data_IF_683416149009
#
_entry.id   IF_683416149009
#
_cell.length_a   1.000
_cell.length_b   1.000
_cell.length_c   1.000
_cell.angle_alpha   90.00
_cell.angle_beta   90.00
_cell.angle_gamma   90.00
#
_symmetry.space_group_name_H-M   'P 1'
#
loop_
_entity.id
_entity.type
_entity.pdbx_description
1 polymer ?
#
# COMPACT_ATOMS: atom_id res chain seq x y z
N UNK A 1 15.47 23.38 -11.61
CA UNK A 1 14.33 23.68 -11.06
C UNK A 1 12.94 23.91 -11.79
N UNK A 2 12.34 24.98 -12.75
CA UNK A 2 11.23 24.92 -13.38
C UNK A 2 10.61 23.66 -14.27
N UNK A 3 11.62 22.66 -14.90
CA UNK A 3 11.19 21.25 -15.65
C UNK A 3 10.74 20.84 -14.17
N UNK A 4 11.84 20.47 -13.02
CA UNK A 4 10.99 19.80 -12.37
C UNK A 4 10.00 20.15 -11.50
N UNK A 5 9.34 21.51 -11.32
CA UNK A 5 8.22 21.96 -10.84
C UNK A 5 7.15 21.51 -11.98
N UNK A 6 7.28 21.60 -13.23
CA UNK A 6 6.46 21.01 -14.20
C UNK A 6 6.27 19.40 -14.46
N UNK A 7 7.42 18.81 -14.26
CA UNK A 7 7.39 17.52 -14.31
C UNK A 7 6.38 16.63 -13.30
N UNK A 8 6.86 17.24 -11.80
CA UNK A 8 5.75 17.27 -10.52
C UNK A 8 4.01 17.56 -10.99
N UNK A 9 4.10 18.74 -11.24
CA UNK A 9 2.56 19.20 -11.20
C UNK A 9 1.88 18.27 -12.43
N UNK A 10 2.46 17.72 -13.36
CA UNK A 10 2.25 16.93 -14.10
C UNK A 10 1.99 15.32 -13.97
N UNK A 11 2.93 14.66 -13.54
CA UNK A 11 3.11 13.24 -13.47
C UNK A 11 2.68 12.63 -12.14
N UNK A 12 3.45 13.05 -10.97
CA UNK A 12 3.23 13.28 -9.65
C UNK A 12 1.85 13.56 -8.98
N UNK A 13 1.34 14.54 -9.42
CA UNK A 13 -0.44 15.11 -9.14
C UNK A 13 -1.38 14.14 -9.80
N UNK A 14 -0.57 13.51 -11.22
CA UNK A 14 -1.92 12.68 -11.78
C UNK A 14 -1.45 11.36 -11.32
N UNK A 15 -0.54 10.82 -10.72
CA UNK A 15 -0.26 9.71 -10.18
C UNK A 15 -1.14 9.85 -8.88
N UNK A 16 -1.06 10.93 -7.77
CA UNK A 16 -1.30 11.13 -7.05
C UNK A 16 -3.03 11.10 -6.93
N UNK A 17 -3.24 11.73 -8.08
CA UNK A 17 -5.20 11.26 -8.19
C UNK A 17 -5.69 10.18 -8.17
N UNK A 18 -4.24 9.64 -8.96
CA UNK A 18 -4.68 7.76 -9.48
C UNK A 18 -5.48 7.17 -8.12
N UNK A 19 -4.34 7.08 -7.75
CA UNK A 19 -4.23 6.47 -6.31
C UNK A 19 -5.03 7.02 -5.32
N UNK A 20 -5.54 8.33 -5.16
CA UNK A 20 -6.62 9.00 -4.86
C UNK A 20 -7.44 8.20 -4.67
N UNK A 21 -8.12 7.97 -6.53
CA UNK A 21 -9.24 7.17 -6.62
C UNK A 21 -9.44 5.89 -6.70
N UNK A 22 -8.36 5.25 -6.58
CA UNK A 22 -8.50 3.82 -6.39
C UNK A 22 -9.04 3.74 -5.14
N UNK A 23 -7.99 4.39 -4.39
CA UNK A 23 -8.39 3.83 -2.49
C UNK A 23 -9.71 4.58 -2.24
N UNK A 24 -10.49 5.58 -2.39
CA UNK A 24 -11.77 6.08 -2.33
C UNK A 24 -12.47 4.88 -3.11
N UNK A 25 -12.41 4.36 -4.30
CA UNK A 25 -13.42 2.86 -4.51
C UNK A 25 -13.34 1.85 -2.88
N UNK A 26 -12.00 1.85 -3.48
CA UNK A 26 -12.07 0.32 -1.91
C UNK A 26 -12.58 0.79 -0.95
N UNK A 27 -12.50 2.07 -0.20
CA UNK A 27 -13.25 2.71 0.59
C UNK A 27 -14.47 2.45 0.52
N UNK A 28 -15.51 3.29 -0.46
CA UNK A 28 -16.17 3.54 -1.11
C UNK A 28 -17.08 1.57 -0.72
N UNK A 29 -16.74 1.12 -1.05
CA UNK A 29 -17.14 -0.46 -1.31
C UNK A 29 -17.87 -0.67 0.28
N UNK A 30 -16.73 -0.15 1.49
CA UNK A 30 -16.73 -0.66 2.87
C UNK A 30 -17.94 -0.23 3.24
N UNK A 31 -18.00 1.69 3.21
CA UNK A 31 -19.08 2.54 2.98
C UNK A 31 -20.58 1.80 2.80
N UNK A 32 -20.54 2.06 1.60
CA UNK A 32 -22.02 1.71 0.79
C UNK A 32 -22.62 0.47 1.36
N UNK A 33 -21.54 -0.79 1.70
CA UNK A 33 -22.39 -2.24 2.50
C UNK A 33 -23.09 -2.06 3.39
N UNK A 34 -22.02 -0.82 4.31
CA UNK A 34 -23.24 -0.25 5.74
C UNK A 34 -23.90 0.53 5.78
N UNK A 35 -23.89 1.05 4.50
CA UNK A 35 -25.01 2.69 4.39
C UNK A 35 -26.11 2.36 3.52
N UNK A 36 -26.61 0.87 3.16
CA UNK A 36 -28.21 0.16 2.78
C UNK A 36 -27.69 -0.46 1.48
N UNK A 37 -26.78 -1.03 0.88
CA UNK A 37 -26.06 -2.02 0.10
C UNK A 37 -26.42 -3.30 0.68
N UNK A 38 -26.63 -3.67 1.68
CA UNK A 38 -26.62 -4.77 2.15
C UNK A 38 -27.79 -5.44 2.28
N UNK A 39 -28.32 -4.72 2.94
CA UNK A 39 -29.90 -4.91 2.80
C UNK A 39 -30.87 -4.80 1.63
N UNK A 40 -30.13 -3.98 0.42
CA UNK A 40 -31.19 -3.84 -0.54
C UNK A 40 -30.57 -5.13 -2.05
N UNK A 41 -29.57 -5.26 -1.55
CA UNK A 41 -28.81 -6.41 -2.37
C UNK A 41 -29.33 -7.94 -2.18
N UNK A 42 -29.13 -8.24 -0.37
CA UNK A 42 -30.18 -9.50 0.26
C UNK A 42 -28.49 -9.90 0.36
N UNK A 43 -27.65 -9.50 1.19
CA UNK A 43 -26.05 -9.64 1.48
C UNK A 43 -26.19 -10.84 2.19
N UNK A 44 -25.86 -12.11 2.27
CA UNK A 44 -25.69 -13.64 3.30
C UNK A 44 -24.36 -13.69 3.95
N UNK A 45 -24.10 -14.12 4.92
CA UNK A 45 -22.88 -14.93 5.29
C UNK A 45 -21.49 -14.38 5.59
N UNK A 46 -21.17 -15.06 4.53
CA UNK A 46 -19.92 -14.36 4.28
C UNK A 46 -19.64 -14.01 3.26
N UNK A 47 -20.74 -13.35 1.98
CA UNK A 47 -20.48 -12.72 0.69
C UNK A 47 -20.08 -11.67 0.16
N UNK A 48 -19.75 -10.74 1.54
CA UNK A 48 -19.42 -9.69 1.24
C UNK A 48 -17.68 -9.62 1.87
N UNK A 49 -17.14 -10.53 2.13
CA UNK A 49 -15.71 -11.03 2.31
C UNK A 49 -15.46 -11.55 0.81
N UNK A 50 -16.48 -12.67 0.40
CA UNK A 50 -16.16 -13.30 -1.01
C UNK A 50 -15.96 -11.78 -1.88
N UNK A 51 -16.79 -10.78 -1.76
CA UNK A 51 -16.81 -10.00 -2.84
C UNK A 51 -15.65 -9.59 -2.66
N UNK A 52 -14.90 -9.14 -1.48
CA UNK A 52 -13.60 -8.62 -1.42
C UNK A 52 -12.49 -9.21 -1.47
N UNK A 53 -12.60 -10.23 -1.59
CA UNK A 53 -11.85 -11.28 -2.02
C UNK A 53 -11.76 -11.78 -3.43
N UNK A 54 -12.56 -11.71 -4.18
CA UNK A 54 -12.99 -10.98 -5.44
C UNK A 54 -12.13 -10.46 -6.38
N UNK A 55 -12.31 -9.10 -6.18
CA UNK A 55 -11.44 -7.86 -6.46
C UNK A 55 -9.82 -8.43 -5.81
N UNK A 56 -9.46 -8.86 -4.85
CA UNK A 56 -8.21 -9.27 -4.87
C UNK A 56 -7.42 -10.20 -5.50
N UNK A 57 -8.42 -11.24 -5.94
CA UNK A 57 -7.74 -12.24 -6.94
C UNK A 57 -7.73 -11.60 -8.32
N UNK A 58 -9.18 -10.65 -8.63
CA UNK A 58 -8.61 -9.68 -10.27
C UNK A 58 -7.58 -8.85 -10.10
N UNK A 59 -7.19 -8.61 -9.07
CA UNK A 59 -5.58 -7.47 -8.97
C UNK A 59 -4.78 -8.71 -8.88
N UNK A 60 -4.47 -9.42 -8.44
CA UNK A 60 -3.16 -10.97 -8.54
C UNK A 60 -3.22 -11.26 -9.55
N UNK A 61 -4.02 -11.88 -10.63
CA UNK A 61 -4.13 -11.73 -11.80
C UNK A 61 -3.53 -11.03 -13.14
N UNK A 62 -4.40 -9.84 -13.06
CA UNK A 62 -3.97 -8.50 -13.60
C UNK A 62 -2.58 -8.30 -13.63
N UNK A 63 -1.75 -8.06 -12.13
CA UNK A 63 -0.53 -7.77 -12.06
C UNK A 63 0.03 -8.23 -13.01
N UNK A 64 0.69 -9.83 -13.48
CA UNK A 64 1.66 -10.45 -14.01
C UNK A 64 1.25 -9.65 -15.21
N UNK A 65 0.11 -10.17 -16.21
CA UNK A 65 0.31 -9.16 -17.34
C UNK A 65 0.18 -8.05 -17.46
N UNK A 66 -0.24 -7.12 -16.73
CA UNK A 66 0.09 -5.63 -16.69
C UNK A 66 1.60 -5.20 -17.18
N UNK A 67 2.55 -6.06 -15.77
CA UNK A 67 3.64 -5.73 -15.76
C UNK A 67 4.38 -6.33 -16.89
N UNK A 68 3.86 -7.15 -17.51
CA UNK A 68 4.63 -7.85 -18.75
C UNK A 68 4.05 -6.82 -19.79
N UNK A 69 3.30 -5.92 -19.93
CA UNK A 69 2.41 -5.48 -20.82
C UNK A 69 3.38 -4.05 -20.74
N UNK A 70 3.58 -3.63 -19.87
CA UNK A 70 4.21 -2.35 -19.62
C UNK A 70 5.71 -2.36 -20.05
N UNK A 71 6.33 -3.57 -20.26
CA UNK A 71 7.39 -3.74 -20.90
C UNK A 71 7.57 -3.87 -22.36
N UNK A 72 6.67 -4.10 -22.84
CA UNK A 72 6.44 -3.35 -24.18
C UNK A 72 5.75 -2.38 -24.99
N UNK A 73 4.30 -2.05 -24.16
CA UNK A 73 3.63 -0.61 -24.48
C UNK A 73 4.07 0.10 -24.13
N UNK A 74 4.19 1.16 -24.48
CA UNK A 74 4.03 2.60 -23.09
C UNK A 74 3.42 2.85 -22.38
N UNK A 75 3.57 3.86 -21.13
CA UNK A 75 2.97 3.63 -20.33
C UNK A 75 2.11 5.08 -19.72
N UNK A 76 2.12 5.59 -21.16
CA UNK A 76 1.33 6.46 -21.81
C UNK A 76 0.17 5.96 -21.97
N UNK A 77 -0.19 4.98 -22.61
CA UNK A 77 -1.44 4.62 -23.33
C UNK A 77 -2.00 3.49 -22.24
N UNK A 78 -0.99 2.46 -21.70
CA UNK A 78 -1.49 1.32 -20.73
C UNK A 78 -2.25 1.70 -19.42
N UNK A 79 -1.21 2.68 -18.78
CA UNK A 79 -1.94 3.17 -17.54
C UNK A 79 -3.50 3.61 -17.72
N UNK A 80 -3.67 5.06 -18.54
CA UNK A 80 -4.83 5.42 -18.52
C UNK A 80 -5.96 4.72 -19.41
N UNK A 81 -5.78 3.69 -20.31
CA UNK A 81 -6.83 2.66 -20.56
C UNK A 81 -7.21 1.56 -19.18
N UNK A 82 -6.21 1.40 -18.60
CA UNK A 82 -6.92 0.51 -17.51
C UNK A 82 -7.47 1.35 -16.05
N UNK A 83 -6.91 2.69 -15.76
CA UNK A 83 -7.92 3.35 -15.21
C UNK A 83 -9.53 4.18 -15.89
N UNK A 84 -9.16 3.79 -16.87
CA UNK A 84 -10.94 4.17 -17.61
C UNK A 84 -11.33 2.98 -17.99
N UNK A 85 -10.55 1.38 -17.76
CA UNK A 85 -11.49 0.24 -17.94
C UNK A 85 -12.03 0.41 -15.76
N UNK A 86 -11.36 0.68 -15.50
CA UNK A 86 -11.80 0.57 -13.59
C UNK A 86 -12.58 1.78 -13.69
N UNK A 87 -12.79 2.74 -14.14
CA UNK A 87 -13.78 3.80 -14.05
C UNK A 87 -14.99 3.41 -14.64
N UNK A 88 -15.03 2.43 -15.86
CA UNK A 88 -16.33 2.01 -16.43
C UNK A 88 -17.10 1.06 -15.33
N UNK A 89 -16.18 0.18 -14.95
CA UNK A 89 -16.69 -1.27 -14.18
C UNK A 89 -17.33 -0.12 -12.85
N UNK A 90 -16.02 0.71 -12.40
CA UNK A 90 -17.01 1.21 -11.25
C UNK A 90 -18.19 1.76 -11.47
N UNK A 91 -18.49 2.67 -12.38
CA UNK A 91 -19.41 2.70 -13.02
C UNK A 91 -20.98 2.00 -12.81
N UNK A 92 -20.44 1.09 -13.38
CA UNK A 92 -21.27 -0.25 -13.65
C UNK A 92 -21.88 -0.59 -12.40
N UNK A 93 -21.18 -0.75 -10.80
CA UNK A 93 -21.33 -1.33 -9.63
C UNK A 93 -22.80 -0.86 -9.40
N UNK A 94 -23.22 0.95 -10.03
CA UNK A 94 -24.24 1.65 -9.53
C UNK A 94 -25.60 0.75 -10.09
N UNK A 95 -25.55 -0.02 -10.90
CA UNK A 95 -26.44 -1.02 -11.94
C UNK A 95 -26.77 -2.39 -11.26
N UNK A 96 -26.02 -2.87 -10.34
CA UNK A 96 -25.71 -3.97 -10.04
C UNK A 96 -27.52 -4.24 -9.02
N UNK A 97 -27.68 -5.93 -8.63
CA UNK A 97 -29.28 -6.05 -8.31
C UNK A 97 -28.63 -7.35 -7.91
N UNK A 98 -27.54 -8.21 -8.09
CA UNK A 98 -27.33 -9.14 -6.83
C UNK A 98 -25.78 -9.13 -6.41
N UNK A 99 -26.01 -9.50 -5.00
CA UNK A 99 -24.31 -10.02 -4.45
C UNK A 99 -23.34 -10.92 -5.44
N UNK A 100 -24.04 -11.29 -6.39
CA UNK A 100 -22.73 -12.16 -7.42
C UNK A 100 -22.54 -11.21 -8.26
N UNK A 101 -23.55 -10.12 -9.26
CA UNK A 101 -23.18 -9.23 -10.33
C UNK A 101 -21.89 -7.90 -9.66
N UNK A 102 -22.05 -7.90 -8.02
CA UNK A 102 -21.26 -6.47 -8.06
C UNK A 102 -19.51 -7.37 -7.24
N UNK A 103 -19.58 -8.71 -7.19
CA UNK A 103 -18.59 -9.53 -7.44
C UNK A 103 -17.97 -9.88 -8.26
N UNK A 104 -18.46 -10.15 -9.63
CA UNK A 104 -18.01 -10.49 -11.05
C UNK A 104 -17.67 -8.68 -11.41
N UNK A 105 -18.26 -7.62 -11.10
CA UNK A 105 -17.28 -6.32 -11.49
C UNK A 105 -16.63 -5.90 -10.57
N UNK A 106 -16.31 -6.08 -9.97
CA UNK A 106 -15.68 -6.07 -8.68
C UNK A 106 -14.67 -6.84 -8.83
N UNK A 107 -14.26 -8.35 -10.11
CA UNK A 107 -13.25 -8.88 -9.96
C UNK A 107 -12.59 -7.93 -11.17
N UNK A 108 -13.39 -7.30 -12.14
CA UNK A 108 -12.57 -6.73 -13.52
C UNK A 108 -12.43 -5.57 -12.75
N UNK A 109 -13.03 -4.69 -11.99
CA UNK A 109 -12.13 -3.31 -11.14
C UNK A 109 -10.76 -3.84 -10.50
N UNK A 110 -10.39 -4.89 -9.78
CA UNK A 110 -9.23 -5.31 -9.43
C UNK A 110 -8.11 -6.16 -10.50
N UNK A 111 -8.71 -6.27 -11.61
CA UNK A 111 -7.82 -7.32 -12.84
C UNK A 111 -7.13 -5.58 -13.44
N UNK A 112 -7.90 -4.68 -13.87
CA UNK A 112 -7.56 -3.22 -14.22
C UNK A 112 -6.78 -2.31 -12.97
N UNK A 113 -7.22 -2.55 -12.01
CA UNK A 113 -6.87 -1.54 -10.78
C UNK A 113 -4.88 -1.97 -10.83
N UNK A 114 -5.05 -3.33 -11.02
CA UNK A 114 -3.57 -4.28 -11.02
C UNK A 114 -2.42 -2.92 -11.28
N UNK A 115 -2.54 -2.53 -12.23
CA UNK A 115 -1.68 -2.09 -13.35
C UNK A 115 -1.26 -0.69 -13.04
N UNK A 116 -1.60 -0.24 -11.92
CA UNK A 116 -2.00 1.32 -11.75
C UNK A 116 -0.36 1.31 -10.93
N UNK A 117 -0.43 0.52 -9.64
CA UNK A 117 0.72 0.79 -8.66
C UNK A 117 2.33 0.58 -9.32
N UNK A 118 1.89 -0.35 -10.01
CA UNK A 118 3.57 -0.99 -10.71
C UNK A 118 3.55 -0.04 -11.67
N UNK A 119 2.83 0.39 -12.10
CA UNK A 119 2.70 1.38 -13.22
C UNK A 119 3.42 2.86 -12.70
N UNK A 120 2.58 3.34 -11.75
CA UNK A 120 3.19 4.51 -10.84
C UNK A 120 4.85 4.43 -10.56
N UNK A 121 4.89 3.37 -9.95
CA UNK A 121 6.23 2.84 -9.49
C UNK A 121 7.63 2.99 -10.99
N UNK A 122 7.12 2.64 -11.81
CA UNK A 122 7.62 2.33 -13.51
C UNK A 122 8.38 3.62 -13.70
N UNK A 123 6.62 4.49 -14.21
CA UNK A 123 6.71 6.08 -14.39
C UNK A 123 7.66 6.55 -13.45
N UNK A 124 7.38 7.04 -12.27
CA UNK A 124 7.89 7.39 -11.06
C UNK A 124 9.46 7.56 -11.48
N UNK A 125 10.11 6.14 -11.51
CA UNK A 125 12.01 5.16 -11.43
C UNK A 125 12.27 6.13 -12.55
N UNK A 126 11.69 5.98 -14.22
CA UNK A 126 12.17 6.56 -15.12
C UNK A 126 12.29 8.20 -15.57
N UNK A 127 11.51 8.57 -14.91
CA UNK A 127 11.74 10.42 -14.77
C UNK A 127 12.71 11.00 -13.39
N UNK A 128 12.25 10.87 -12.58
CA UNK A 128 13.04 11.09 -11.15
C UNK A 128 14.15 10.55 -10.81
N UNK A 129 15.10 11.00 -10.58
CA UNK A 129 16.50 11.08 -9.57
C UNK A 129 16.45 10.31 -8.43
N UNK A 130 17.31 9.83 -7.56
CA UNK A 130 17.30 9.46 -6.39
C UNK A 130 16.94 9.77 -5.08
N UNK A 131 17.72 11.24 -5.56
CA UNK A 131 17.59 12.00 -4.30
C UNK A 131 16.19 12.66 -4.46
N UNK A 132 15.07 12.95 -5.34
CA UNK A 132 14.28 13.35 -5.66
C UNK A 132 12.97 12.40 -5.26
N UNK A 133 13.14 11.17 -5.21
CA UNK A 133 11.82 9.90 -5.30
C UNK A 133 11.24 10.29 -3.67
N UNK A 134 12.29 10.29 -2.93
CA UNK A 134 12.09 9.82 -1.55
C UNK A 134 10.47 10.99 -1.15
N UNK A 135 10.86 12.06 -1.32
CA UNK A 135 9.87 13.56 -0.81
C UNK A 135 8.72 13.27 -2.03
N UNK A 136 8.46 12.76 -3.08
CA UNK A 136 7.67 12.27 -4.12
C UNK A 136 6.20 11.09 -3.55
N UNK A 137 7.46 10.17 -3.23
CA UNK A 137 6.97 8.46 -2.75
C UNK A 137 5.92 9.15 -1.79
N UNK A 138 6.18 10.03 -0.63
CA UNK A 138 5.50 10.43 0.69
C UNK A 138 4.42 11.33 0.50
N UNK A 139 4.38 12.22 -0.44
CA UNK A 139 3.43 12.67 -0.80
C UNK A 139 2.23 11.67 -1.88
N UNK A 140 2.49 11.01 -2.67
CA UNK A 140 2.20 9.95 -3.03
C UNK A 140 0.86 8.87 -2.03
N UNK A 141 1.74 8.77 -1.22
CA UNK A 141 1.32 7.29 -0.19
C UNK A 141 0.07 8.42 0.70
N UNK A 142 0.56 9.75 0.77
CA UNK A 142 -0.20 10.48 1.89
C UNK A 142 -1.67 10.65 1.22
N UNK A 143 -1.74 10.58 -0.31
CA UNK A 143 -3.35 10.56 -1.20
C UNK A 143 -3.94 9.24 -0.77
N UNK A 144 -3.42 8.06 -0.62
CA UNK A 144 -4.34 7.35 0.06
C UNK A 144 -4.70 7.09 0.97
N UNK A 145 -4.37 7.78 1.98
CA UNK A 145 -4.84 8.17 3.28
C UNK A 145 -6.21 9.15 3.25
N UNK A 146 -5.90 10.34 2.20
CA UNK A 146 -7.04 11.29 1.62
C UNK A 146 -7.82 10.69 1.04
N UNK A 147 -7.97 9.95 0.35
CA UNK A 147 -8.89 8.95 -0.25
C UNK A 147 -10.14 8.42 0.41
N UNK A 148 -9.32 7.84 1.34
CA UNK A 148 -10.00 6.71 2.44
C UNK A 148 -11.07 7.99 3.17
N UNK A 149 -10.55 9.18 3.56
CA UNK A 149 -11.01 10.14 4.68
C UNK A 149 -12.00 10.43 3.29
N UNK A 150 -12.33 11.20 2.46
CA UNK A 150 -12.66 12.14 1.23
C UNK A 150 -14.12 10.57 0.90
N UNK A 151 -13.72 9.58 1.44
CA UNK A 151 -14.92 8.28 0.61
C UNK A 151 -16.09 8.52 1.67
N UNK A 152 -15.33 8.52 3.20
CA UNK A 152 -16.05 8.86 4.29
C UNK A 152 -17.25 9.62 4.54
N UNK A 153 -16.93 10.93 4.46
CA UNK A 153 -17.07 12.21 3.70
C UNK A 153 -18.44 11.93 2.73
N UNK A 154 -17.78 11.79 1.39
CA UNK A 154 -18.73 11.56 0.53
C UNK A 154 -19.85 10.39 0.91
N UNK A 155 -19.73 9.32 1.27
CA UNK A 155 -21.11 8.92 1.49
C UNK A 155 -22.08 9.13 2.35
N UNK A 156 -21.60 9.91 3.50
CA UNK A 156 -22.19 10.78 4.56
C UNK A 156 -23.18 11.27 3.99
N UNK A 157 -22.79 12.71 2.95
CA UNK A 157 -22.83 13.73 1.68
C UNK A 157 -24.04 12.87 1.06
N UNK A 158 -23.72 12.12 0.31
CA UNK A 158 -24.55 11.09 -0.89
C UNK A 158 -26.13 10.83 0.25
N UNK A 159 -25.48 9.91 1.38
CA UNK A 159 -26.68 9.44 1.92
C UNK A 159 -27.87 10.58 2.44
N UNK A 160 -26.95 11.62 2.53
CA UNK A 160 -27.86 12.63 3.83
C UNK A 160 -28.91 13.30 2.59
N UNK A 161 -28.09 13.25 1.24
CA UNK A 161 -28.75 14.53 0.29
C UNK A 161 -28.80 14.05 -0.73
N UNK A 162 -28.28 12.64 -1.03
CA UNK A 162 -28.59 12.03 -2.63
C UNK A 162 -29.64 10.97 -2.43
N UNK A 163 -29.93 10.04 -1.31
CA UNK A 163 -30.49 9.71 -0.64
C UNK A 163 -32.11 9.41 -1.26
N UNK A 164 -32.61 8.76 -2.31
CA UNK A 164 -34.19 8.67 -2.89
C UNK A 164 -33.96 9.52 -4.14
N UNK A 165 -33.02 10.55 -4.44
CA UNK A 165 -33.10 10.81 -5.56
C UNK A 165 -33.14 10.36 -6.89
N UNK A 166 -33.52 10.67 -7.89
CA UNK A 166 -34.01 9.98 -9.13
C UNK A 166 -34.22 7.95 -8.88
N UNK A 167 -34.87 7.80 -7.72
CA UNK A 167 -35.51 6.51 -7.40
C UNK A 167 -34.47 5.66 -6.88
N UNK A 168 -32.87 6.20 -6.72
CA UNK A 168 -31.81 5.44 -6.65
C UNK A 168 -31.62 5.76 -4.78
N UNK A 169 -30.85 4.34 -4.14
CA UNK A 169 -30.39 4.87 -3.34
C UNK A 169 -29.09 5.78 -3.05
N UNK A 170 -28.67 6.08 -1.66
CA UNK A 170 -27.66 6.71 -1.53
C UNK A 170 -26.34 5.91 -1.55
N UNK A 171 -26.00 4.83 -1.35
CA UNK A 171 -24.60 3.81 -1.75
C UNK A 171 -24.94 4.30 -3.26
N UNK A 172 -25.87 3.99 -3.82
CA UNK A 172 -25.63 3.75 -5.68
C UNK A 172 -25.13 5.11 -6.53
N UNK A 173 -25.27 6.15 -5.55
CA UNK A 173 -24.34 7.40 -5.79
C UNK A 173 -23.36 7.64 -5.82
N UNK A 174 -22.70 7.18 -4.49
CA UNK A 174 -21.45 7.34 -4.22
C UNK A 174 -20.83 6.65 -5.46
N UNK A 175 -20.75 5.66 -6.00
CA UNK A 175 -20.29 4.84 -7.60
C UNK A 175 -20.26 5.81 -8.31
N UNK A 176 -21.20 6.51 -8.97
CA UNK A 176 -21.52 7.09 -9.56
C UNK A 176 -20.76 8.63 -9.88
N UNK A 177 -20.62 9.29 -8.25
CA UNK A 177 -19.72 10.13 -8.10
C UNK A 177 -18.01 9.88 -8.28
N UNK A 178 -17.77 8.57 -7.53
CA UNK A 178 -16.63 8.20 -7.79
C UNK A 178 -16.12 7.97 -9.43
N UNK A 179 -17.02 7.60 -10.03
CA UNK A 179 -16.75 7.53 -11.78
C UNK A 179 -16.59 8.50 -12.59
N UNK A 180 -17.11 9.63 -12.01
CA UNK A 180 -17.16 10.94 -12.29
C UNK A 180 -15.94 11.89 -11.99
N UNK A 181 -15.30 11.25 -11.07
CA UNK A 181 -13.90 11.78 -10.65
C UNK A 181 -13.13 11.63 -11.06
N UNK A 182 -13.15 9.83 -11.41
CA UNK A 182 -11.81 9.31 -11.61
C UNK A 182 -11.78 8.91 -12.93
N UNK A 183 -12.88 9.37 -14.26
CA UNK A 183 -13.20 8.98 -15.67
C UNK A 183 -11.88 9.95 -16.16
N UNK A 184 -12.67 11.54 -15.99
CA UNK A 184 -11.89 12.55 -16.28
C UNK A 184 -10.05 12.23 -15.89
N UNK A 185 -9.95 12.25 -14.83
CA UNK A 185 -8.14 11.89 -14.73
C UNK A 185 -8.08 10.70 -15.34
N UNK A 186 -8.60 10.11 -15.56
CA UNK A 186 -8.13 8.84 -16.52
C UNK A 186 -7.64 9.24 -18.11
N UNK A 187 -8.76 10.02 -18.25
CA UNK A 187 -8.88 10.54 -20.05
C UNK A 187 -7.76 11.88 -20.23
N UNK A 188 -7.43 12.66 -18.84
CA UNK A 188 -6.50 13.40 -18.61
C UNK A 188 -4.99 12.69 -18.67
N UNK A 189 -4.75 11.56 -18.11
CA UNK A 189 -3.92 10.95 -18.10
C UNK A 189 -3.75 10.21 -19.89
N UNK A 190 -4.02 10.10 -20.50
CA UNK A 190 -3.94 9.92 -22.49
C UNK A 190 -3.03 11.37 -22.89
N UNK A 191 -3.16 12.07 -22.52
CA UNK A 191 -2.70 13.63 -22.80
C UNK A 191 -1.01 13.62 -21.94
N UNK A 192 -1.59 13.35 -20.59
CA UNK A 192 -0.69 14.04 -19.71
C UNK A 192 0.45 13.32 -19.35
N UNK A 193 0.83 11.66 -19.71
CA UNK A 193 1.43 10.69 -18.75
C UNK A 193 2.59 10.48 -20.31
N UNK A 194 4.13 10.92 -20.29
CA UNK A 194 4.81 11.33 -21.14
C UNK A 194 4.74 9.67 -21.33
N UNK A 195 5.23 9.54 -22.55
CA UNK A 195 5.80 8.24 -23.03
C UNK A 195 7.43 7.89 -22.76
N UNK A 196 7.77 7.01 -22.91
CA UNK A 196 9.33 6.84 -22.22
C UNK A 196 10.20 7.28 -22.99
N UNK A 197 11.35 7.95 -21.99
CA UNK A 197 11.84 9.60 -22.08
C UNK A 197 12.97 9.40 -23.60
N UNK A 198 13.29 8.25 -23.79
CA UNK A 198 13.74 8.05 -24.79
C UNK A 198 13.00 8.40 -26.21
N UNK A 199 11.78 7.87 -26.03
CA UNK A 199 10.66 8.25 -27.08
C UNK A 199 9.86 9.21 -27.33
N UNK A 200 10.10 10.39 -26.32
CA UNK A 200 9.50 11.33 -26.24
C UNK A 200 9.31 12.62 -27.54
N UNK A 201 8.56 12.89 -28.16
CA UNK A 201 8.61 13.92 -29.30
C UNK A 201 8.65 15.23 -29.02
N UNK A 202 9.03 16.37 -28.75
CA UNK A 202 8.94 17.59 -28.53
C UNK A 202 6.99 18.28 -28.85
N UNK A 203 6.53 18.51 -28.27
CA UNK A 203 5.11 19.11 -28.35
C UNK A 203 5.04 20.06 -27.59
N UNK A 204 3.26 19.80 -27.30
CA UNK A 204 2.41 21.19 -26.63
C UNK A 204 3.21 21.07 -24.91
N UNK A 205 3.10 20.16 -24.45
CA UNK A 205 3.36 20.06 -22.92
C UNK A 205 4.90 19.83 -22.98
N UNK A 206 6.10 19.15 -23.97
CA UNK A 206 7.34 19.03 -23.40
C UNK A 206 8.09 20.04 -24.42
N UNK A 207 8.90 20.61 -24.09
CA UNK A 207 9.46 21.67 -25.26
C UNK A 207 11.27 21.07 -25.63
N UNK A 208 11.46 20.64 -26.60
CA UNK A 208 12.75 20.51 -26.88
C UNK A 208 13.73 20.21 -25.76
N UNK A 209 13.86 21.22 -24.88
CA UNK A 209 14.53 22.03 -24.26
C UNK A 209 14.59 20.95 -22.47
N UNK A 210 12.85 20.54 -22.65
CA UNK A 210 12.48 20.07 -21.45
C UNK A 210 13.19 18.43 -21.69
N UNK A 211 12.91 17.71 -22.95
CA UNK A 211 13.26 16.54 -23.29
C UNK A 211 14.93 16.64 -23.00
N UNK A 212 15.67 17.48 -23.77
CA UNK A 212 17.33 17.27 -23.91
C UNK A 212 17.74 17.15 -22.05
N UNK A 213 16.82 18.25 -21.44
CA UNK A 213 17.58 18.17 -19.97
C UNK A 213 17.00 16.40 -19.56
N UNK A 214 15.99 15.93 -19.48
CA UNK A 214 15.23 14.58 -19.36
C UNK A 214 16.83 13.54 -19.99
N UNK A 215 16.57 13.42 -21.11
CA UNK A 215 17.86 12.61 -21.47
C UNK A 215 18.81 12.79 -21.00
N UNK A 216 19.67 13.66 -20.89
CA UNK A 216 21.07 14.08 -20.46
C UNK A 216 21.08 13.70 -18.83
N UNK A 217 19.50 13.65 -18.07
CA UNK A 217 19.88 13.30 -16.60
C UNK A 217 19.67 11.52 -16.54
N UNK A 218 18.84 11.12 -17.02
CA UNK A 218 18.58 9.90 -17.47
C UNK A 218 20.33 9.17 -17.66
N UNK A 219 20.65 9.91 -18.82
CA UNK A 219 22.07 9.49 -19.26
C UNK A 219 23.23 9.03 -18.04
N UNK A 220 22.99 10.68 -17.23
CA UNK A 220 24.07 10.66 -15.64
C UNK A 220 23.88 9.80 -14.64
N UNK A 221 22.68 9.24 -14.62
CA UNK A 221 22.11 8.03 -13.90
C UNK A 221 22.78 6.78 -13.80
N UNK A 222 23.34 6.36 -14.91
CA UNK A 222 23.79 5.34 -15.52
C UNK A 222 23.02 4.20 -15.47
N UNK A 223 21.78 4.89 -15.30
CA UNK A 223 20.52 3.82 -15.94
C UNK A 223 20.38 2.43 -16.87
N UNK A 224 21.58 1.46 -16.49
CA UNK A 224 21.57 0.45 -18.10
C UNK A 224 20.48 -0.21 -17.97
N UNK A 225 19.72 -0.14 -19.26
CA UNK A 225 18.74 -1.06 -19.81
C UNK A 225 18.54 -1.93 -18.85
N UNK A 226 17.84 -2.47 -18.65
CA UNK A 226 17.47 -3.88 -17.71
C UNK A 226 18.31 -4.99 -17.74
N UNK A 227 19.14 -5.52 -16.80
CA UNK A 227 20.50 -6.29 -17.22
C UNK A 227 19.64 -7.60 -18.00
N UNK A 228 20.20 -8.59 -18.57
CA UNK A 228 19.13 -9.77 -19.10
C UNK A 228 19.37 -10.52 -17.74
N UNK A 229 18.14 -10.74 -17.32
CA UNK A 229 18.60 -12.00 -15.87
C UNK A 229 19.12 -13.09 -16.82
N UNK A 230 19.81 -13.81 -16.08
CA UNK A 230 20.56 -14.76 -15.94
C UNK A 230 20.72 -15.43 -14.95
N UNK A 231 20.48 -16.96 -15.29
CA UNK A 231 20.18 -17.93 -14.83
C UNK A 231 20.83 -17.68 -13.07
N UNK A 232 22.51 -17.66 -13.55
CA UNK A 232 23.82 -17.71 -12.48
C UNK A 232 22.99 -16.63 -11.42
N UNK A 233 22.57 -15.49 -11.83
CA UNK A 233 22.18 -13.99 -10.82
C UNK A 233 20.97 -14.74 -9.97
N UNK A 234 20.00 -15.58 -10.36
CA UNK A 234 19.00 -16.19 -9.93
C UNK A 234 19.33 -16.91 -8.31
N UNK A 235 19.93 -17.73 -8.73
CA UNK A 235 20.97 -18.51 -7.82
C UNK A 235 21.16 -17.76 -6.76
N UNK A 236 22.10 -16.91 -6.96
CA UNK A 236 22.69 -16.17 -5.97
C UNK A 236 21.74 -15.12 -5.27
N UNK A 237 21.08 -14.64 -5.79
CA UNK A 237 19.82 -14.09 -5.19
C UNK A 237 19.20 -14.98 -4.41
N UNK A 238 18.36 -15.76 -4.62
CA UNK A 238 17.70 -16.74 -3.80
C UNK A 238 19.11 -17.64 -2.83
N UNK A 239 20.04 -17.80 -2.84
CA UNK A 239 20.91 -17.91 -2.05
C UNK A 239 20.57 -17.05 -0.73
N UNK A 240 20.03 -15.13 -0.72
CA UNK A 240 20.84 -14.72 0.37
C UNK A 240 19.21 -14.91 1.02
N UNK A 241 19.41 -14.46 2.31
CA UNK A 241 19.09 -14.59 3.63
C UNK A 241 17.54 -13.29 3.15
N UNK A 242 18.61 -12.87 3.05
CA UNK A 242 17.37 -11.01 3.27
C UNK A 242 15.95 -11.50 2.09
N UNK A 243 16.23 -12.59 0.84
CA UNK A 243 15.01 -12.79 -0.02
C UNK A 243 13.63 -13.87 0.96
N UNK A 244 14.29 -14.51 1.66
CA UNK A 244 13.70 -15.42 2.47
C UNK A 244 12.50 -14.62 4.08
N UNK A 245 13.76 -13.50 4.17
CA UNK A 245 13.34 -13.03 5.36
C UNK A 245 12.32 -11.80 5.31
N UNK A 246 12.65 -10.94 4.73
CA UNK A 246 12.39 -9.29 4.12
C UNK A 246 10.72 -9.55 4.01
N UNK A 247 10.53 -10.40 2.67
CA UNK A 247 9.00 -10.69 2.37
C UNK A 247 7.98 -10.78 3.53
N UNK A 248 8.18 -10.88 4.77
CA UNK A 248 7.55 -11.70 5.49
C UNK A 248 7.18 -10.51 6.30
N UNK A 249 7.99 -9.31 6.59
CA UNK A 249 7.67 -8.31 7.19
C UNK A 249 6.67 -7.55 6.33
N UNK A 250 6.28 -7.42 5.08
CA UNK A 250 5.35 -6.97 4.36
C UNK A 250 4.21 -7.46 3.98
N UNK A 251 4.04 -9.10 4.14
CA UNK A 251 2.88 -10.03 4.50
C UNK A 251 2.42 -9.52 5.72
N UNK A 252 3.13 -9.68 6.49
CA UNK A 252 2.14 -9.45 7.94
C UNK A 252 2.13 -7.92 8.26
N UNK A 253 2.87 -6.82 8.00
CA UNK A 253 2.03 -5.82 7.90
C UNK A 253 1.01 -5.55 6.48
N UNK A 254 0.54 -6.16 5.80
CA UNK A 254 -0.42 -5.82 4.87
C UNK A 254 -1.27 -6.49 5.17
N UNK A 255 -1.68 -7.52 5.78
CA UNK A 255 -2.63 -8.27 6.54
C UNK A 255 -3.42 -7.41 7.73
N UNK A 256 -2.24 -6.35 8.58
CA UNK A 256 -2.65 -5.58 10.10
C UNK A 256 -3.93 -4.64 9.10
N UNK A 257 -4.09 -4.65 8.29
CA UNK A 257 -5.23 -3.09 7.43
C UNK A 257 -6.31 -3.24 7.89
N UNK A 258 -6.61 -4.59 7.99
CA UNK A 258 -8.22 -5.03 7.77
C UNK A 258 -8.56 -4.42 9.55
N UNK A 259 -7.71 -4.37 10.09
CA UNK A 259 -8.48 -4.40 11.56
C UNK A 259 -8.54 -2.59 11.29
N UNK A 260 -8.77 -1.87 10.48
CA UNK A 260 -10.04 -0.74 10.36
C UNK A 260 -11.42 -0.48 10.54
N UNK A 261 -11.80 -1.53 9.67
CA UNK A 261 -12.95 -2.12 9.12
C UNK A 261 -13.87 -2.33 9.98
N UNK A 262 -12.89 -2.87 11.66
CA UNK A 262 -13.68 -3.46 12.75
C UNK A 262 -14.56 -2.17 13.51
N UNK A 263 -13.64 -0.99 13.21
CA UNK A 263 -14.99 0.07 13.79
C UNK A 263 -16.38 0.34 13.06
N UNK A 264 -15.62 0.45 11.94
CA UNK A 264 -17.52 0.48 10.88
C UNK A 264 -18.09 -0.24 10.97
N UNK A 265 -17.72 -1.52 11.43
CA UNK A 265 -18.57 -2.60 11.45
C UNK A 265 -19.35 -2.16 12.78
N UNK A 266 -18.25 -2.15 14.29
CA UNK A 266 -18.88 -2.21 15.33
C UNK A 266 -19.53 -1.21 15.54
N UNK A 267 -19.52 0.12 14.73
CA UNK A 267 -20.56 1.26 14.62
C UNK A 267 -22.16 0.67 14.10
N UNK A 268 -21.74 0.24 13.18
CA UNK A 268 -22.80 0.22 12.00
C UNK A 268 -23.73 -1.24 13.35
N UNK A 269 -22.94 -1.83 13.61
CA UNK A 269 -24.10 -3.14 14.65
C UNK A 269 -24.54 -2.73 16.22
N UNK A 270 -24.04 -1.60 16.15
CA UNK A 270 -24.09 -0.97 17.83
C UNK A 270 -26.05 -0.69 17.47
N UNK A 271 -26.71 -0.90 18.58
CA UNK A 271 -27.99 -0.73 18.68
C UNK A 271 -28.43 -0.12 20.04
N UNK A 272 -29.66 0.74 20.13
CA UNK A 272 -29.86 1.31 21.59
C UNK A 272 -30.89 0.49 22.17
N UNK A 273 -31.28 0.51 23.52
CA UNK A 273 -31.88 -0.80 24.06
C UNK A 273 -33.55 -0.71 23.77
N UNK A 274 -33.99 0.14 22.72
CA UNK A 274 -35.17 -0.01 21.86
C UNK A 274 -34.83 -0.68 21.03
N UNK A 275 -33.79 -0.98 20.48
CA UNK A 275 -33.08 -2.05 19.38
C UNK A 275 -33.04 -1.15 18.22
N UNK A 276 -33.24 0.32 18.16
CA UNK A 276 -32.73 1.01 16.82
C UNK A 276 -31.30 1.09 16.40
N UNK A 277 -31.15 1.84 15.33
CA UNK A 277 -29.54 2.02 15.43
C UNK A 277 -28.97 2.75 16.54
N UNK A 278 -27.93 2.80 17.02
CA UNK A 278 -27.35 3.87 18.18
C UNK A 278 -26.91 5.11 17.06
N UNK A 279 -26.21 4.59 16.03
CA UNK A 279 -25.22 5.91 14.97
C UNK A 279 -26.43 6.02 13.96
N UNK A 280 -25.97 6.95 13.36
CA UNK A 280 -27.10 7.33 11.90
C UNK A 280 -25.49 6.49 11.10
N UNK A 281 -25.91 6.74 9.83
CA UNK A 281 -25.36 6.40 8.53
C UNK A 281 -24.45 7.39 8.49
N UNK A 282 -24.41 8.69 8.78
CA UNK A 282 -23.53 9.86 8.83
C UNK A 282 -21.97 9.45 9.50
N UNK A 283 -22.51 9.35 11.27
CA UNK A 283 -21.84 9.00 11.81
C UNK A 283 -21.04 7.24 11.55
N UNK A 284 -21.39 6.71 11.21
CA UNK A 284 -21.11 5.54 11.01
C UNK A 284 -19.60 5.84 9.49
N UNK A 285 -20.36 6.45 8.76
CA UNK A 285 -18.69 6.71 8.02
C UNK A 285 -18.00 7.88 8.32
N UNK A 286 -18.35 8.84 8.84
CA UNK A 286 -17.33 9.70 9.61
C UNK A 286 -16.08 9.58 10.85
N UNK A 287 -16.75 8.97 11.69
CA UNK A 287 -15.69 8.45 13.15
C UNK A 287 -15.05 7.64 12.71
N UNK A 288 -14.74 7.00 11.68
CA UNK A 288 -13.44 5.62 11.44
C UNK A 288 -12.44 6.85 10.62
N UNK A 289 -12.68 8.11 10.10
CA UNK A 289 -11.76 9.00 9.70
C UNK A 289 -10.44 9.12 10.54
N UNK A 290 -11.01 9.31 11.73
CA UNK A 290 -10.15 9.67 13.03
C UNK A 290 -9.14 8.43 12.98
N UNK A 291 -9.11 7.66 12.45
CA UNK A 291 -8.05 6.93 12.76
C UNK A 291 -7.00 6.51 11.71
N UNK A 292 -7.53 7.09 10.23
CA UNK A 292 -7.04 7.27 9.41
C UNK A 292 -6.16 8.61 9.30
N UNK A 293 -6.84 9.17 10.21
CA UNK A 293 -6.11 11.22 10.71
C UNK A 293 -4.68 10.80 11.42
N UNK A 294 -5.00 9.79 12.23
CA UNK A 294 -3.98 9.31 13.16
C UNK A 294 -2.96 8.91 12.33
N UNK A 295 -3.56 7.59 11.39
CA UNK A 295 -2.28 7.08 11.08
C UNK A 295 -1.58 7.81 9.86
N UNK A 296 -2.16 8.66 9.45
CA UNK A 296 -1.41 10.07 9.12
C UNK A 296 -0.26 11.13 9.31
N UNK A 297 -0.85 11.41 10.78
CA UNK A 297 -0.27 12.33 11.44
C UNK A 297 1.20 11.32 12.09
N UNK A 298 0.87 10.14 12.36
CA UNK A 298 2.07 8.96 13.21
C UNK A 298 3.16 8.59 12.10
N UNK A 299 2.52 8.57 11.08
CA UNK A 299 3.27 8.34 9.97
C UNK A 299 4.49 9.25 9.88
N UNK A 300 4.03 10.90 9.58
CA UNK A 300 5.07 11.42 9.59
C UNK A 300 6.08 11.98 10.78
N UNK A 301 5.42 11.17 12.56
CA UNK A 301 5.87 11.60 13.41
C UNK A 301 7.37 10.61 13.52
N UNK A 302 6.91 9.06 13.20
CA UNK A 302 7.87 8.28 13.30
C UNK A 302 9.16 8.26 11.77
N UNK A 303 8.70 8.83 11.21
CA UNK A 303 9.34 9.27 9.58
C UNK A 303 10.47 10.04 10.03
N UNK A 304 10.16 11.49 10.68
CA UNK A 304 11.17 12.49 11.26
C UNK A 304 12.03 12.04 12.46
N UNK A 305 11.23 10.93 12.97
CA UNK A 305 11.96 10.58 14.36
C UNK A 305 13.15 9.36 13.86
N UNK A 306 12.87 8.57 13.11
CA UNK A 306 14.02 7.88 12.29
C UNK A 306 15.02 8.19 11.62
N UNK A 307 14.53 9.29 11.08
CA UNK A 307 15.65 9.92 10.34
C UNK A 307 16.57 11.06 10.90
N UNK A 308 16.13 11.99 12.24
CA UNK A 308 16.37 12.41 13.30
C UNK A 308 17.14 11.70 14.57
N UNK A 309 15.92 11.72 15.39
CA UNK A 309 16.79 11.33 16.85
C UNK A 309 17.03 9.67 16.68
N UNK A 310 17.01 8.75 16.06
CA UNK A 310 17.41 7.74 15.60
C UNK A 310 18.50 7.48 14.51
N UNK A 311 19.01 8.27 14.26
CA UNK A 311 20.22 8.59 13.30
C UNK A 311 20.19 7.57 12.04
N UNK A 312 18.90 6.98 11.38
CA UNK A 312 18.63 6.37 10.55
C UNK A 312 18.26 4.84 11.30
N UNK A 313 18.41 4.68 12.38
CA UNK A 313 17.80 3.13 13.27
C UNK A 313 16.42 3.23 12.79
N UNK A 314 16.27 2.48 11.57
CA UNK A 314 14.28 2.56 11.14
C UNK A 314 13.79 1.41 11.94
N UNK A 315 14.66 -0.05 12.67
CA UNK A 315 13.80 -0.81 12.98
C UNK A 315 13.35 -0.19 14.61
N UNK A 316 13.80 0.89 15.18
CA UNK A 316 13.42 1.21 16.55
C UNK A 316 11.95 1.63 16.54
N UNK A 317 11.66 2.55 15.72
CA UNK A 317 10.41 3.49 15.78
C UNK A 317 8.87 2.07 15.02
N UNK A 318 9.79 0.92 14.02
CA UNK A 318 9.11 -0.08 13.89
C UNK A 318 8.39 -1.23 14.97
N UNK A 319 9.72 -1.54 16.12
CA UNK A 319 9.41 -2.14 17.22
C UNK A 319 8.70 -1.69 18.00
N UNK A 320 8.89 -0.54 18.60
CA UNK A 320 7.98 0.40 19.62
C UNK A 320 6.54 0.18 18.72
N UNK A 321 6.55 1.03 17.81
CA UNK A 321 5.33 1.16 16.92
C UNK A 321 4.04 -0.15 16.92
N UNK A 322 4.88 -1.19 16.48
CA UNK A 322 4.53 -2.64 16.76
C UNK A 322 4.17 -3.39 17.86
N UNK A 323 4.43 -2.90 19.32
CA UNK A 323 4.82 -3.09 20.10
C UNK A 323 3.52 -2.63 20.72
N UNK A 324 3.30 -1.22 20.69
CA UNK A 324 2.12 -0.38 21.41
C UNK A 324 0.70 -1.01 20.10
N UNK A 325 0.92 -1.67 18.61
CA UNK A 325 -0.27 -1.67 18.61
C UNK A 325 -0.70 -3.34 18.71
N UNK A 326 0.14 -4.25 19.36
CA UNK A 326 -0.11 -5.82 20.12
C UNK A 326 -1.03 -5.29 21.38
N UNK A 327 -0.47 -4.43 21.96
CA UNK A 327 -0.85 -3.41 23.32
C UNK A 327 -2.47 -3.66 23.14
N UNK A 328 -2.53 -2.68 22.23
CA UNK A 328 -4.13 -2.22 21.59
C UNK A 328 -4.52 -2.98 21.02
N UNK A 329 -4.02 -4.16 20.12
CA UNK A 329 -5.01 -5.31 20.15
C UNK A 329 -5.23 -6.19 20.95
N UNK A 330 -4.55 -6.72 21.53
CA UNK A 330 -5.14 -7.44 23.31
C UNK A 330 -5.96 -7.23 23.77
N UNK A 331 -5.58 -5.09 24.04
CA UNK A 331 -6.77 -4.99 24.93
C UNK A 331 -8.03 -4.86 24.53
N UNK A 332 -8.21 -4.85 23.09
CA UNK A 332 -9.77 -4.32 22.28
C UNK A 332 -9.97 -6.14 22.50
N UNK A 333 -9.56 -6.73 21.87
CA UNK A 333 -9.84 -8.45 21.89
C UNK A 333 -10.59 -8.78 23.67
N UNK A 334 -9.95 -8.13 24.73
CA UNK A 334 -10.39 -8.39 25.57
C UNK A 334 -11.32 -7.40 26.39
N UNK A 335 -11.72 -6.50 26.01
CA UNK A 335 -12.77 -5.71 25.90
C UNK A 335 -13.94 -5.86 25.49
N UNK A 336 -14.84 -5.93 26.29
CA UNK A 336 -16.69 -6.58 26.09
C UNK A 336 -16.96 -5.52 24.98
N UNK A 337 -17.35 -6.22 24.27
CA UNK A 337 -18.20 -5.43 22.96
C UNK A 337 -18.94 -3.91 23.22
N UNK A 338 -20.13 -4.28 24.28
CA UNK A 338 -20.72 -2.93 24.45
C UNK A 338 -20.40 -2.93 25.79
N UNK A 339 -19.36 -2.05 26.11
CA UNK A 339 -18.87 -2.08 27.94
C UNK A 339 -19.79 -0.50 28.14
N UNK A 340 -19.88 -0.55 29.80
CA UNK A 340 -20.61 1.06 30.24
C UNK A 340 -19.64 2.21 29.95
N UNK A 341 -18.33 1.86 29.36
CA UNK A 341 -17.41 3.05 28.99
C UNK A 341 -17.31 2.53 27.30
N UNK A 342 -18.05 3.18 26.51
CA UNK A 342 -18.05 3.04 25.18
C UNK A 342 -16.98 3.60 24.67
N UNK A 343 -16.99 5.15 25.53
CA UNK A 343 -15.68 6.35 25.26
C UNK A 343 -14.09 5.22 25.03
N UNK A 344 -13.68 4.56 26.23
CA UNK A 344 -12.77 3.88 25.78
C UNK A 344 -12.38 3.00 24.46
N UNK A 345 -13.76 1.64 24.75
CA UNK A 345 -13.43 1.16 23.60
C UNK A 345 -13.06 2.02 22.01
N UNK A 346 -14.10 3.08 22.12
CA UNK A 346 -13.81 4.44 20.93
C UNK A 346 -12.17 5.02 20.55
N UNK A 347 -11.50 5.10 22.07
CA UNK A 347 -9.86 5.63 22.34
C UNK A 347 -9.26 4.86 21.74
N UNK A 348 -9.60 3.17 21.99
CA UNK A 348 -8.28 2.47 21.13
C UNK A 348 -8.93 2.12 19.72
N UNK A 349 -10.29 2.08 19.32
CA UNK A 349 -10.59 1.98 17.37
C UNK A 349 -9.75 2.97 17.13
N UNK A 350 -9.16 4.41 17.84
CA UNK A 350 -8.46 5.14 17.09
C UNK A 350 -7.16 4.85 17.25
N UNK A 351 -6.70 4.25 18.37
CA UNK A 351 -5.32 3.66 18.38
C UNK A 351 -5.03 2.85 17.95
N UNK A 352 -5.65 2.36 16.46
CA UNK A 352 -5.36 1.10 15.32
C UNK A 352 -4.42 2.10 14.77
N UNK A 353 -4.85 2.97 14.64
CA UNK A 353 -4.11 4.21 13.31
C UNK A 353 -2.69 4.15 13.15
N UNK A 354 -2.30 4.11 14.56
CA UNK A 354 -1.18 3.61 14.79
C UNK A 354 -0.09 2.58 14.86
N UNK A 355 -1.03 1.29 14.48
CA UNK A 355 -0.13 0.27 14.34
C UNK A 355 -0.32 0.41 13.02
N UNK A 356 -0.82 1.07 11.71
CA UNK A 356 -1.17 0.74 10.57
C UNK A 356 0.07 2.11 9.64
N UNK A 357 0.53 2.91 10.40
CA UNK A 357 1.44 3.78 9.82
C UNK A 357 2.65 2.99 9.83
N UNK A 358 3.36 2.27 9.98
CA UNK A 358 4.97 1.90 9.97
C UNK A 358 5.38 1.36 8.58
N UNK A 359 4.52 1.23 7.20
CA UNK A 359 4.45 0.55 5.97
C UNK A 359 5.14 1.42 5.66
N UNK A 360 5.39 2.65 5.23
CA UNK A 360 6.27 3.59 4.88
C UNK A 360 7.79 3.30 4.89
N UNK A 361 7.97 3.24 6.26
CA UNK A 361 9.31 2.98 7.06
C UNK A 361 9.71 1.96 7.06
N UNK A 362 8.51 0.59 7.10
CA UNK A 362 9.04 -0.51 6.83
C UNK A 362 9.64 -0.65 5.24
N UNK A 363 8.99 -0.50 4.51
CA UNK A 363 9.24 -0.42 3.30
C UNK A 363 10.64 0.82 2.71
N UNK A 364 10.73 1.89 3.41
CA UNK A 364 12.36 2.57 3.57
C UNK A 364 13.77 1.46 4.15
N UNK A 365 13.21 0.50 5.53
CA UNK A 365 13.57 0.52 5.70
C UNK A 365 14.22 -0.70 4.96
N UNK A 366 13.51 -2.12 4.23
CA UNK A 366 13.86 -3.30 3.58
C UNK A 366 14.60 -2.93 2.42
N UNK A 367 14.40 -1.08 1.73
CA UNK A 367 15.16 -1.01 0.51
C UNK A 367 16.63 -0.43 0.51
N UNK A 368 16.72 -0.29 1.95
CA UNK A 368 17.83 0.29 2.22
C UNK A 368 18.69 -1.30 2.87
N UNK A 369 18.22 -2.21 3.43
CA UNK A 369 19.12 -3.34 3.45
C UNK A 369 19.61 -3.95 2.34
N UNK A 370 18.29 -3.58 0.78
CA UNK A 370 18.94 -4.36 -0.01
C UNK A 370 19.62 -3.07 -1.62
N UNK A 371 20.27 -2.42 -0.68
CA UNK A 371 21.18 -1.13 -1.65
C UNK A 371 21.57 -1.57 -2.73
N UNK A 372 22.96 -2.91 -1.76
CA UNK A 372 23.51 -3.11 -2.48
C UNK A 372 23.46 -4.05 -4.19
N UNK A 373 22.32 -4.47 -3.80
CA UNK A 373 22.08 -4.93 -5.54
C UNK A 373 20.34 -4.51 -5.67
N UNK A 374 20.61 -3.66 -6.82
CA UNK A 374 19.11 -3.13 -7.08
C UNK A 374 18.11 -5.02 -7.67
N UNK A 375 18.74 -5.60 -8.08
CA UNK A 375 17.93 -6.92 -9.05
C UNK A 375 17.57 -7.28 -7.59
N UNK A 376 17.89 -7.83 -6.30
CA UNK A 376 17.74 -8.50 -5.10
C UNK A 376 16.47 -7.45 -4.70
N UNK A 377 16.89 -6.35 -4.45
CA UNK A 377 15.79 -5.24 -4.01
C UNK A 377 14.66 -5.08 -4.94
N UNK A 378 14.37 -5.35 -6.13
CA UNK A 378 13.21 -5.42 -7.05
C UNK A 378 12.38 -6.76 -6.75
N UNK A 379 13.46 -8.22 -6.95
CA UNK A 379 12.67 -9.37 -6.56
C UNK A 379 12.01 -9.00 -4.75
N UNK A 380 12.49 -9.02 -3.97
CA UNK A 380 12.51 -8.77 -2.42
C UNK A 380 10.94 -7.97 -2.75
N UNK A 381 10.87 -6.59 -3.56
CA UNK A 381 9.45 -5.98 -3.07
C UNK A 381 8.25 -6.80 -3.74
N UNK A 382 8.83 -6.84 -4.97
CA UNK A 382 7.38 -7.83 -6.17
C UNK A 382 7.19 -8.97 -5.36
N UNK A 383 8.09 -9.84 -4.92
CA UNK A 383 7.41 -10.87 -3.58
C UNK A 383 6.66 -11.18 -2.76
N UNK A 384 6.87 -9.72 -1.84
CA UNK A 384 6.82 -9.45 -0.77
C UNK A 384 5.18 -8.79 -0.79
N UNK A 385 4.91 -7.76 -1.87
CA UNK A 385 3.70 -7.12 -1.97
C UNK A 385 2.92 -8.32 -2.84
N UNK A 386 3.24 -9.14 -3.86
CA UNK A 386 2.45 -9.98 -4.56
C UNK A 386 2.15 -11.24 -3.57
N UNK A 387 2.59 -11.69 -2.99
CA UNK A 387 2.24 -12.82 -1.95
C UNK A 387 1.68 -11.91 -0.62
N UNK A 388 1.95 -10.76 -0.11
CA UNK A 388 0.68 -9.90 0.77
C UNK A 388 -0.38 -9.75 0.05
N UNK A 389 -0.55 -9.63 -1.34
CA UNK A 389 -2.12 -9.41 -1.51
C UNK A 389 -2.79 -11.21 -2.03
N UNK A 390 -1.87 -11.99 -1.89
CA UNK A 390 -2.48 -13.34 -1.90
C UNK A 390 -2.71 -13.92 -0.57
N UNK A 391 -2.41 -13.70 0.61
CA UNK A 391 -2.86 -13.63 1.89
C UNK A 391 -3.90 -13.22 2.29
N UNK A 392 -3.80 -11.51 1.77
CA UNK A 392 -4.83 -10.76 1.88
C UNK A 392 -6.42 -11.38 1.51
N UNK A 393 -6.38 -12.13 -0.04
CA UNK A 393 -7.27 -12.80 -0.46
C UNK A 393 -7.76 -14.21 0.71
N UNK A 394 -7.52 -14.70 1.06
CA UNK A 394 -8.18 -15.82 1.63
C UNK A 394 -7.95 -15.83 3.03
N UNK A 395 -6.99 -14.81 4.20
CA UNK A 395 -7.11 -14.73 5.30
C UNK A 395 -8.31 -14.00 5.90
N UNK A 396 -8.96 -12.98 5.05
CA UNK A 396 -10.21 -12.59 5.57
C UNK A 396 -11.70 -13.39 5.89
N UNK A 397 -11.74 -13.96 4.62
CA UNK A 397 -12.70 -14.89 4.18
C UNK A 397 -12.69 -15.97 5.89
N UNK A 398 -11.53 -16.19 6.41
CA UNK A 398 -11.59 -17.01 7.62
C UNK A 398 -11.81 -16.32 8.93
N UNK A 399 -10.86 -15.39 9.10
CA UNK A 399 -10.76 -14.46 10.42
C UNK A 399 -12.16 -13.29 10.75
N UNK A 400 -12.27 -12.61 9.62
CA UNK A 400 -13.04 -11.31 9.62
C UNK A 400 -14.63 -12.09 9.14
N UNK A 401 -15.40 -13.00 9.24
CA UNK A 401 -16.47 -13.69 9.36
C UNK A 401 -17.60 -12.34 10.04
N UNK A 402 -18.50 -12.05 8.86
CA UNK A 402 -19.28 -11.13 9.16
C UNK A 402 -20.54 -11.84 10.11
N UNK A 403 -20.14 -13.07 10.34
CA UNK A 403 -21.32 -14.03 11.63
C UNK A 403 -20.80 -13.60 12.77
N UNK A 404 -19.17 -13.48 13.15
CA UNK A 404 -18.30 -12.99 14.45
C UNK A 404 -18.58 -11.42 14.69
N UNK A 405 -18.86 -10.78 13.64
CA UNK A 405 -18.96 -9.19 14.05
C UNK A 405 -19.88 -8.92 14.76
N UNK A 406 -20.02 -7.90 15.88
CA UNK A 406 -19.08 -6.60 15.52
C UNK A 406 -17.90 -6.61 16.70
N UNK A 407 -18.21 -8.15 17.42
CA UNK A 407 -16.77 -8.53 17.96
C UNK A 407 -15.19 -8.96 17.85
N UNK A 408 -15.74 -9.76 16.39
CA UNK A 408 -14.45 -10.19 15.81
C UNK A 408 -12.93 -10.29 16.60
N UNK A 409 -13.50 -11.29 17.09
CA UNK A 409 -12.17 -11.43 18.14
C UNK A 409 -11.17 -12.32 17.55
N UNK A 410 -11.57 -13.31 16.60
CA UNK A 410 -10.56 -14.23 15.76
C UNK A 410 -9.59 -12.97 15.43
N UNK A 411 -10.25 -12.24 14.43
CA UNK A 411 -9.19 -11.25 13.42
C UNK A 411 -8.09 -10.29 14.49
N UNK A 412 -8.83 -9.95 15.75
CA UNK A 412 -7.88 -8.91 16.29
C UNK A 412 -6.79 -9.24 17.34
N UNK A 413 -7.51 -11.09 17.48
CA UNK A 413 -6.30 -11.96 18.39
C UNK A 413 -5.16 -12.36 16.87
N UNK A 414 -5.64 -12.28 15.95
CA UNK A 414 -4.76 -12.78 14.78
C UNK A 414 -3.85 -10.91 14.49
N UNK A 415 -4.59 -9.61 14.15
CA UNK A 415 -4.06 -8.47 14.45
C UNK A 415 -2.95 -8.93 15.52
N UNK A 416 -2.94 -8.83 16.62
CA UNK A 416 -1.75 -8.91 17.73
C UNK A 416 -0.49 -9.78 17.38
N UNK A 417 -0.95 -11.58 17.10
CA UNK A 417 -0.19 -11.97 16.42
C UNK A 417 1.07 -11.52 15.10
N UNK A 418 -0.09 -11.13 14.30
CA UNK A 418 1.10 -10.15 13.09
C UNK A 418 1.90 -9.19 13.45
N UNK A 419 1.38 -8.27 14.52
CA UNK A 419 2.30 -6.84 14.70
C UNK A 419 3.75 -7.83 15.76
N UNK A 420 3.25 -8.58 16.63
CA UNK A 420 4.50 -9.69 17.47
C UNK A 420 5.14 -10.53 16.30
N UNK A 421 4.86 -11.02 15.29
CA UNK A 421 5.41 -11.59 14.29
C UNK A 421 6.49 -10.50 13.43
N UNK A 422 6.05 -8.96 13.37
CA UNK A 422 6.70 -8.11 12.67
C UNK A 422 8.04 -7.85 13.71
N UNK A 423 7.80 -7.66 15.16
CA UNK A 423 8.83 -7.84 16.24
C UNK A 423 9.77 -9.15 15.97
N UNK A 424 9.39 -9.93 15.59
CA UNK A 424 10.41 -11.03 15.87
C UNK A 424 10.67 -11.28 14.52
N UNK A 425 10.50 -11.01 13.60
CA UNK A 425 11.08 -10.99 12.12
C UNK A 425 12.01 -9.79 12.26
N UNK A 426 12.05 -8.70 12.37
CA UNK A 426 12.56 -7.51 12.94
C UNK A 426 14.03 -8.02 13.51
N UNK A 427 13.48 -8.70 14.78
CA UNK A 427 14.39 -8.92 15.46
C UNK A 427 15.45 -10.19 15.04
N UNK A 428 15.24 -11.02 13.99
CA UNK A 428 15.72 -11.92 13.35
C UNK A 428 16.82 -10.96 12.01
N UNK A 429 15.98 -10.12 11.34
CA UNK A 429 16.49 -9.21 10.66
C UNK A 429 18.12 -8.80 11.33
N UNK A 430 17.87 -8.36 12.47
CA UNK A 430 19.06 -7.98 13.33
C UNK A 430 20.02 -8.84 13.78
N UNK A 431 19.84 -9.49 13.44
CA UNK A 431 20.55 -11.25 14.19
C UNK A 431 21.79 -11.74 13.16
N UNK A 432 20.68 -11.52 12.01
CA UNK A 432 21.52 -12.20 10.24
C UNK A 432 22.38 -10.76 10.11
N UNK A 433 21.88 -9.39 9.84
CA UNK A 433 22.64 -8.42 9.89
C UNK A 433 24.16 -7.73 10.37
N UNK A 434 23.93 -8.69 12.18
CA UNK A 434 25.29 -8.56 13.18
C UNK A 434 25.93 -9.83 12.52
N UNK A 435 25.77 -10.81 12.37
CA UNK A 435 25.80 -12.18 11.73
C UNK A 435 27.36 -11.79 10.80
N UNK A 436 26.58 -11.14 9.89
CA UNK A 436 27.36 -10.73 8.50
C UNK A 436 27.85 -9.28 8.95
N UNK A 437 27.57 -8.98 9.69
CA UNK A 437 29.13 -8.05 10.30
C UNK A 437 30.26 -8.47 10.73
N UNK A 438 30.02 -9.21 11.44
CA UNK A 438 30.83 -9.97 12.32
C UNK A 438 31.60 -11.28 11.28
N UNK A 439 31.00 -11.49 10.27
CA UNK A 439 31.34 -12.60 9.47
C UNK A 439 33.12 -11.55 8.61
N UNK A 440 32.47 -10.33 8.26
CA UNK A 440 33.22 -9.10 7.31
C UNK A 440 34.32 -9.15 8.00
N UNK A 441 34.31 -8.54 9.46
CA UNK A 441 34.98 -7.96 10.56
C UNK A 441 36.41 -9.38 10.24
N UNK A 442 35.40 -10.31 10.91
CA UNK A 442 37.09 -11.58 10.98
C UNK A 442 37.44 -11.63 9.52
N UNK A 443 36.69 -11.86 8.51
CA UNK A 443 37.57 -12.33 6.84
C UNK A 443 38.66 -10.77 6.78
N UNK A 444 38.34 -9.89 6.82
CA UNK A 444 39.14 -8.36 6.83
C UNK A 444 40.31 -8.68 8.08
N UNK A 445 40.06 -9.06 9.26
CA UNK A 445 41.26 -9.55 10.14
C UNK A 445 42.30 -10.30 9.64
N UNK A 446 41.60 -11.33 9.42
CA UNK A 446 42.48 -13.01 8.49
C UNK A 446 43.37 -11.95 7.58
N UNK A 447 42.67 -11.33 6.38
CA UNK A 447 43.63 -10.55 5.25
C UNK A 447 44.59 -10.19 5.80
N UNK A 448 44.25 -9.01 7.00
CA UNK A 448 45.28 -7.65 6.89
C UNK A 448 46.29 -8.61 8.28
N UNK A 449 45.82 -9.95 8.94
CA UNK A 449 46.88 -10.65 9.01
C UNK A 449 47.35 -11.66 8.02
N UNK A 450 47.42 -12.23 7.20
CA UNK A 450 47.90 -12.58 5.78
C UNK A 450 48.97 -11.95 5.53
N UNK A 451 48.41 -10.26 5.26
CA UNK A 451 49.33 -9.47 4.51
C UNK A 451 50.49 -9.37 5.30
N UNK A 452 50.07 -9.08 6.44
CA UNK A 452 51.45 -8.81 7.53
C UNK A 452 52.51 -9.48 7.44
N UNK A 453 52.16 -11.10 7.87
CA UNK A 453 52.26 -12.18 7.87
C UNK A 453 53.85 -12.30 6.16
N UNK A 454 53.33 -11.70 5.48
CA UNK A 454 53.96 -11.87 3.93
C UNK A 454 54.75 -11.00 3.83
N UNK A 455 54.48 -9.53 4.70
CA UNK A 455 55.40 -8.52 4.45
C UNK A 455 56.71 -8.40 5.33
N UNK A 456 56.38 -9.35 6.43
CA UNK A 456 57.56 -9.87 7.56
C UNK A 456 57.72 -10.88 7.20
N UNK A 457 57.99 -11.56 6.41
CA UNK A 457 58.46 -12.67 5.41
C UNK A 457 59.31 -12.29 4.27
N UNK A 458 58.85 -11.28 3.81
CA UNK A 458 59.55 -10.49 2.04
C UNK A 458 60.92 -9.91 3.38
N UNK A 459 61.12 -8.90 4.18
CA UNK A 459 61.93 -8.32 4.94
C UNK A 459 62.89 -9.00 5.72
N UNK A 460 62.52 -10.37 5.78
CA UNK A 460 63.58 -11.27 6.06
C UNK A 460 64.41 -11.93 5.41
N UNK A 461 63.95 -12.27 3.99
CA UNK A 461 64.71 -12.48 2.63
C UNK A 461 65.20 -11.48 2.24
N UNK A 462 65.17 -10.37 2.21
CA UNK A 462 66.02 -8.92 1.71
C UNK A 462 66.81 -8.67 2.82
N UNK A 463 66.85 -9.08 4.54
CA UNK A 463 68.33 -9.20 4.94
C UNK A 463 69.22 -9.98 5.06
N UNK A 464 68.81 -11.16 4.03
CA UNK A 464 70.04 -12.05 4.19
C UNK A 464 71.06 -11.79 2.46
#
# INVERSE_FOLDING_TARGET
RKFLFKLDVILISLLSLGFFCETLDASNVTNAYVSGMREELGFQGNQYNTMLTTRLIGYAIGQIPSNLILTRLSPRYWLPFCEVMFSVFTFACCAVKSPTDISIIRFFVGLFQSSFYPGALFVVGNFYRKDELAKRGVLFISMAGSGQIFSGILQSAAYTNLDGVMKRSGWRWMFIIDGIISLPIAMAGFLLYPSFPDKIKPGKIWSAYDIAIMRKRMELEDRKSAAKFTKSHLVKIFGNWKVWILPWLMIFFSNTQDFLQVYTFWLSNAKNEDGTSKYTVPQINLYPNGQVAIFIVWSWVIGWLSDGAFKGNRWIPIVFTSSFAVIVAIVQAALPTYSTNESVRIAFYYLVGIGISQGGLMQAWINELCSESNEERAIILAFGNDFATVFQAWVPLLLWKQTEMPRAFKGTVYTACLYAAIIITVLITLAFIYKDKNKNKNETTTSDEEINANDSSSKIIEGT
#
